data_IF_935174401361
#
_entry.id   IF_935174401361
#
_cell.length_a   1.000
_cell.length_b   1.000
_cell.length_c   1.000
_cell.angle_alpha   90.00
_cell.angle_beta   90.00
_cell.angle_gamma   90.00
#
_symmetry.space_group_name_H-M   'P 1'
#
loop_
_entity.id
_entity.type
_entity.pdbx_description
1 polymer ?
#
# COMPACT_ATOMS: atom_id res chain seq x y z
N UNK A 1 -13.82 -4.52 -0.56
CA UNK A 1 -12.86 -4.60 0.71
C UNK A 1 -11.95 -5.80 0.37
N UNK A 2 -12.36 -6.97 0.05
CA UNK A 2 -11.84 -8.07 -0.51
C UNK A 2 -10.73 -7.92 -1.39
N UNK A 3 -10.48 -6.64 -2.12
CA UNK A 3 -9.68 -6.69 -3.36
C UNK A 3 -8.16 -5.51 -3.30
N UNK A 4 -8.87 -5.01 -2.33
CA UNK A 4 -7.52 -4.12 -1.73
C UNK A 4 -6.07 -4.28 -0.75
N UNK A 5 -4.89 -4.55 -1.04
CA UNK A 5 -4.19 -4.87 -0.20
C UNK A 5 -3.50 -3.48 0.13
N UNK A 6 -2.86 -3.27 1.55
CA UNK A 6 -2.63 -2.51 2.66
C UNK A 6 -1.47 -2.89 3.04
N UNK A 7 -0.09 -1.99 2.84
CA UNK A 7 0.71 -2.35 3.58
C UNK A 7 1.60 -1.42 4.17
N UNK A 8 2.03 -1.19 5.31
CA UNK A 8 2.29 0.39 6.44
C UNK A 8 3.64 -0.34 6.46
N UNK A 9 4.48 0.75 5.87
CA UNK A 9 6.19 0.07 6.61
C UNK A 9 6.59 1.45 7.74
N UNK A 10 7.62 1.01 8.11
CA UNK A 10 7.76 2.14 9.60
C UNK A 10 8.85 2.95 8.88
N UNK A 11 10.00 2.54 7.98
CA UNK A 11 10.90 2.94 7.07
C UNK A 11 11.20 3.04 5.65
N UNK A 12 11.99 3.77 5.29
CA UNK A 12 11.80 3.60 3.75
C UNK A 12 12.89 2.74 2.66
N UNK A 13 13.82 2.21 4.05
CA UNK A 13 14.64 1.15 3.60
C UNK A 13 13.80 -0.06 3.87
N UNK A 14 13.00 -0.40 5.33
CA UNK A 14 11.91 -1.42 4.66
C UNK A 14 11.08 -1.29 3.88
N UNK A 15 10.29 -0.43 3.56
CA UNK A 15 9.41 -0.33 2.35
C UNK A 15 9.93 -0.89 0.90
N UNK A 16 11.29 -0.63 0.37
CA UNK A 16 11.99 -0.84 -0.83
C UNK A 16 12.56 -2.43 -0.72
N UNK A 17 12.97 -2.96 0.42
CA UNK A 17 13.32 -4.31 0.50
C UNK A 17 11.44 -5.05 0.63
N UNK A 18 10.91 -5.17 1.22
CA UNK A 18 9.45 -6.00 1.63
C UNK A 18 8.64 -5.34 0.14
N UNK A 19 8.90 -4.07 -0.44
CA UNK A 19 7.63 -4.04 -1.79
C UNK A 19 8.28 -4.62 -2.67
N UNK A 20 9.66 -5.05 -3.01
CA UNK A 20 9.94 -6.07 -3.99
C UNK A 20 9.38 -7.53 -3.73
N UNK A 21 9.83 -7.85 -2.53
CA UNK A 21 9.41 -9.06 -1.78
C UNK A 21 7.87 -9.23 -2.06
N UNK A 22 6.75 -8.81 -1.90
CA UNK A 22 5.48 -8.42 -2.13
C UNK A 22 4.85 -8.76 -3.45
N UNK A 23 5.60 -7.63 -4.24
CA UNK A 23 5.23 -8.07 -5.75
C UNK A 23 5.73 -9.23 -6.49
N UNK A 24 7.19 -9.89 -5.98
CA UNK A 24 7.35 -11.11 -6.17
C UNK A 24 6.29 -12.21 -5.83
N UNK A 25 6.12 -12.09 -5.05
CA UNK A 25 5.00 -12.96 -4.65
C UNK A 25 3.52 -13.05 -4.53
N UNK A 26 3.14 -11.70 -5.47
CA UNK A 26 1.96 -11.80 -6.17
C UNK A 26 1.81 -12.17 -7.47
N UNK A 27 3.20 -12.25 -8.11
CA UNK A 27 3.22 -12.65 -9.28
C UNK A 27 3.57 -14.10 -9.22
N UNK A 28 4.25 -14.87 -8.56
CA UNK A 28 4.02 -15.97 -8.07
C UNK A 28 2.73 -16.72 -8.28
N UNK A 29 1.97 -15.94 -7.06
CA UNK A 29 0.13 -16.54 -7.45
C UNK A 29 -0.93 -15.69 -8.42
N UNK A 30 0.16 -15.74 -9.63
CA UNK A 30 -0.61 -14.63 -10.93
C UNK A 30 -1.50 -14.02 -10.49
N UNK A 31 -1.51 -12.93 -9.27
CA UNK A 31 -2.52 -12.10 -9.30
C UNK A 31 -1.50 -10.50 -9.52
N UNK A 32 -2.57 -10.16 -10.37
CA UNK A 32 -2.16 -9.06 -11.24
C UNK A 32 -2.62 -7.96 -10.49
N UNK A 33 -1.80 -6.87 -10.06
CA UNK A 33 -1.86 -5.04 -9.84
C UNK A 33 -2.08 -4.31 -10.96
N UNK A 34 -3.79 -3.26 -10.63
CA UNK A 34 -3.91 -2.01 -11.20
C UNK A 34 -2.85 -1.14 -10.91
N UNK A 35 -1.75 -0.81 -11.75
CA UNK A 35 -0.66 0.30 -11.74
C UNK A 35 -1.97 1.81 -11.59
N UNK A 36 -2.55 1.83 -11.99
CA UNK A 36 -3.54 3.10 -12.05
C UNK A 36 -3.97 3.57 -10.76
N UNK A 37 -4.62 2.16 -9.84
CA UNK A 37 -5.43 2.30 -8.40
C UNK A 37 -3.91 1.73 -7.61
N UNK A 38 -2.80 1.90 -8.14
CA UNK A 38 -1.82 1.32 -7.10
C UNK A 38 -1.35 3.58 -6.41
N UNK A 39 -1.01 3.18 -4.84
CA UNK A 39 -0.46 4.02 -4.43
C UNK A 39 0.44 3.37 -3.81
N UNK A 40 1.90 4.15 -4.07
CA UNK A 40 3.21 3.08 -3.38
C UNK A 40 4.14 4.24 -2.97
N UNK A 41 4.23 4.36 -1.68
CA UNK A 41 5.73 5.54 -1.31
C UNK A 41 4.98 6.69 -0.68
N UNK A 42 3.88 7.22 -0.65
CA UNK A 42 3.16 8.43 -0.38
C UNK A 42 2.90 8.47 1.45
N UNK A 43 3.40 9.49 1.74
CA UNK A 43 3.31 9.61 3.24
C UNK A 43 1.66 10.16 3.16
N UNK A 44 0.66 10.10 2.20
CA UNK A 44 -0.50 10.38 2.67
C UNK A 44 -1.34 9.73 1.75
N UNK A 45 -2.31 8.65 1.71
CA UNK A 45 -3.19 7.56 0.93
C UNK A 45 -4.65 7.91 1.38
N UNK A 46 -5.37 7.73 0.46
CA UNK A 46 -6.48 7.78 0.71
C UNK A 46 -7.02 5.74 0.00
N UNK A 47 -7.70 5.53 1.51
CA UNK A 47 -7.43 3.43 1.98
C UNK A 47 -9.16 3.60 1.83
N UNK A 48 -9.64 2.75 1.42
CA UNK A 48 -10.87 2.62 1.46
C UNK A 48 -12.16 3.38 2.08
N UNK A 49 -11.71 4.74 1.36
CA UNK A 49 -12.56 6.05 1.46
C UNK A 49 -11.62 7.03 2.73
N UNK A 50 -10.45 6.23 3.25
CA UNK A 50 -10.16 7.47 4.39
C UNK A 50 -8.81 7.96 4.11
N UNK A 51 -8.41 8.97 4.67
CA UNK A 51 -7.07 9.69 4.22
C UNK A 51 -6.37 9.17 5.21
N UNK A 52 -5.50 8.18 5.10
CA UNK A 52 -4.12 7.64 6.20
C UNK A 52 -2.94 8.45 5.76
N UNK A 53 -3.08 9.18 7.26
CA UNK A 53 -1.54 10.07 6.93
C UNK A 53 -0.45 9.21 8.00
N UNK A 54 0.87 9.18 7.72
CA UNK A 54 2.07 8.27 8.35
C UNK A 54 2.09 9.05 9.08
N UNK A 55 1.61 10.41 10.08
CA UNK A 55 1.48 10.63 11.38
C UNK A 55 0.23 10.89 11.84
N UNK A 56 -0.83 10.60 11.38
CA UNK A 56 -2.41 10.25 11.83
C UNK A 56 -3.13 9.40 10.80
N UNK A 57 -4.26 8.67 11.43
CA UNK A 57 -4.93 8.39 10.62
C UNK A 57 -6.05 9.33 10.88
N UNK A 58 -5.77 10.44 10.20
CA UNK A 58 -7.18 11.50 10.40
C UNK A 58 -8.61 10.64 9.93
N UNK A 59 -9.46 10.30 10.92
CA UNK A 59 -10.94 10.20 10.40
C UNK A 59 -11.34 11.60 9.51
N UNK A 60 -11.64 11.51 8.62
CA UNK A 60 -12.54 12.26 7.23
C UNK A 60 -13.79 12.00 7.38
N UNK A 61 -14.49 12.94 8.36
CA UNK A 61 -16.24 12.35 8.30
C UNK A 61 -16.90 12.77 7.16
#
# INVERSE_FOLDING_TARGET
YYNNLIVIFKTLKDYIKDLYTILNKLRLKNISISILKSFTGFSNTIVLGYIVDTFNIIFTK
#
